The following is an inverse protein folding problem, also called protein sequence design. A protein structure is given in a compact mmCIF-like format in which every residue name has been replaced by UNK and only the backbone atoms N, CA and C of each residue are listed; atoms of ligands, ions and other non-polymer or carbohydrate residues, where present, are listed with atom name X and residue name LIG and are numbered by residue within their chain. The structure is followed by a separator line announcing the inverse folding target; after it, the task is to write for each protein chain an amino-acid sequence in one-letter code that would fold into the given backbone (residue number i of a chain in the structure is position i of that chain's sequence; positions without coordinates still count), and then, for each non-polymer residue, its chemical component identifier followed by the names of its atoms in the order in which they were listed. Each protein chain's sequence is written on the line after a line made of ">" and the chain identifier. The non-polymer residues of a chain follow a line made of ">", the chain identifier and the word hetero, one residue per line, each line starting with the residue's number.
data_IF_173415641786
#
_entry.id   IF_173415641786
#
_cell.length_a   1.000
_cell.length_b   1.000
_cell.length_c   1.000
_cell.angle_alpha   90.00
_cell.angle_beta   90.00
_cell.angle_gamma   90.00
#
_symmetry.space_group_name_H-M   'P 1'
#
loop_
_entity.id
_entity.type
_entity.pdbx_description
1 polymer ?
#
# COMPACT_ATOMS: atom_id res chain seq x y z
N UNK A 1 4.57 -7.08 -29.18
CA UNK A 1 4.16 -6.08 -28.46
C UNK A 1 5.20 -4.84 -28.55
N UNK A 2 5.01 -3.60 -28.97
CA UNK A 2 6.28 -2.59 -29.12
C UNK A 2 6.67 -2.40 -27.44
N UNK A 3 8.01 -2.48 -27.77
CA UNK A 3 8.16 -1.55 -26.44
C UNK A 3 8.08 -0.58 -25.81
N UNK A 4 8.07 0.38 -26.54
CA UNK A 4 7.68 2.11 -26.74
C UNK A 4 6.44 2.10 -26.04
N UNK A 5 5.16 1.06 -26.30
CA UNK A 5 3.87 1.37 -25.99
C UNK A 5 3.57 0.70 -24.51
N UNK A 6 4.43 0.20 -24.28
CA UNK A 6 4.72 -0.40 -22.30
C UNK A 6 5.21 0.72 -21.75
N UNK A 7 6.17 1.27 -22.38
CA UNK A 7 6.96 2.39 -21.28
C UNK A 7 6.13 3.75 -21.53
N UNK A 8 4.88 3.91 -22.28
CA UNK A 8 3.86 5.20 -22.08
C UNK A 8 2.88 4.83 -21.48
N UNK A 9 2.07 3.96 -20.76
CA UNK A 9 1.55 2.99 -20.05
C UNK A 9 2.23 3.43 -18.76
N UNK A 10 3.10 2.86 -18.96
CA UNK A 10 3.78 2.83 -17.69
C UNK A 10 4.36 4.31 -16.75
N UNK A 11 4.66 5.06 -17.82
CA UNK A 11 4.95 6.62 -17.31
C UNK A 11 3.05 7.50 -16.91
N UNK A 12 2.37 7.08 -17.92
CA UNK A 12 1.17 7.15 -17.05
C UNK A 12 0.58 7.10 -16.05
N UNK A 13 1.08 5.93 -15.46
CA UNK A 13 0.40 4.91 -14.17
C UNK A 13 1.56 5.70 -13.02
N UNK A 14 2.52 5.95 -13.37
CA UNK A 14 3.66 6.52 -12.58
C UNK A 14 3.59 8.11 -12.30
N UNK A 15 3.28 9.00 -12.78
CA UNK A 15 2.93 10.27 -12.71
C UNK A 15 1.37 9.88 -12.37
N UNK A 16 0.62 9.06 -12.56
CA UNK A 16 -0.67 8.72 -12.02
C UNK A 16 -1.04 8.51 -10.30
N UNK A 17 0.09 8.05 -10.04
CA UNK A 17 0.68 7.24 -8.65
C UNK A 17 0.92 8.98 -7.69
N UNK A 18 1.99 9.59 -8.30
CA UNK A 18 2.14 10.40 -7.50
C UNK A 18 0.76 11.57 -7.13
N UNK A 19 0.14 12.12 -8.03
CA UNK A 19 -0.93 12.89 -8.69
C UNK A 19 -2.13 12.67 -7.01
N UNK A 20 -1.97 10.80 -7.63
CA UNK A 20 -3.09 11.03 -6.98
C UNK A 20 -2.96 10.21 -5.07
N UNK A 21 -1.83 10.24 -4.83
CA UNK A 21 -0.80 9.65 -3.18
C UNK A 21 -1.46 11.38 -2.57
N UNK A 22 -0.92 12.27 -3.73
CA UNK A 22 -0.91 13.67 -3.32
C UNK A 22 -2.52 14.31 -3.00
N UNK A 23 -3.07 14.12 -3.89
CA UNK A 23 -4.11 14.86 -3.89
C UNK A 23 -5.95 13.95 -4.03
N UNK A 24 -5.17 12.64 -3.86
CA UNK A 24 -6.81 11.19 -4.08
C UNK A 24 -6.81 11.76 -5.56
N UNK A 25 -8.28 10.61 -5.95
CA UNK A 25 -8.49 10.09 -7.40
C UNK A 25 -9.74 10.85 -7.47
N UNK A 26 -10.33 11.59 -7.05
CA UNK A 26 -11.44 12.49 -7.00
C UNK A 26 -11.07 13.84 -7.73
N UNK A 27 -10.24 13.85 -6.88
CA UNK A 27 -9.34 15.27 -7.30
C UNK A 27 -8.68 15.90 -8.58
N UNK A 28 -7.76 14.60 -8.81
CA UNK A 28 -7.20 14.61 -10.07
C UNK A 28 -7.98 14.30 -11.35
N UNK A 29 -8.03 15.23 -12.22
CA UNK A 29 -8.74 15.77 -13.16
C UNK A 29 -7.91 15.32 -14.59
N UNK A 30 -8.37 14.85 -15.30
CA UNK A 30 -8.02 13.74 -16.52
C UNK A 30 -6.67 14.65 -17.47
N UNK A 31 -6.93 16.15 -18.03
CA UNK A 31 -6.57 16.93 -18.49
C UNK A 31 -5.12 17.45 -17.26
N UNK A 32 -5.15 17.45 -16.20
CA UNK A 32 -4.49 17.69 -15.25
C UNK A 32 -3.41 16.51 -14.83
N UNK A 33 -4.32 15.46 -15.36
CA UNK A 33 -2.99 13.77 -15.62
C UNK A 33 -2.35 14.05 -16.69
N UNK A 34 -2.92 14.38 -17.65
CA UNK A 34 -2.40 14.16 -19.26
C UNK A 34 -1.29 15.14 -19.35
N UNK A 35 -1.68 16.62 -19.01
CA UNK A 35 -0.93 17.65 -18.59
C UNK A 35 0.82 17.30 -17.93
N UNK A 36 0.41 16.47 -16.63
CA UNK A 36 1.55 16.26 -15.43
C UNK A 36 2.40 15.53 -16.52
N UNK A 37 1.43 14.15 -17.07
CA UNK A 37 2.57 13.32 -18.09
C UNK A 37 3.34 13.94 -18.97
N UNK A 38 3.06 14.90 -19.58
CA UNK A 38 3.08 15.28 -21.27
C UNK A 38 2.58 14.31 -22.12
N UNK A 39 1.47 13.66 -22.19
CA UNK A 39 0.55 12.61 -22.59
C UNK A 39 0.03 13.31 -23.32
N UNK A 40 -0.41 12.91 -24.86
CA UNK A 40 -1.37 13.93 -25.84
C UNK A 40 -2.86 12.97 -24.95
N UNK A 41 -4.47 13.54 -25.32
CA UNK A 41 -5.05 13.09 -24.80
C UNK A 41 -5.74 11.89 -25.27
N UNK A 42 -5.51 11.55 -27.07
CA UNK A 42 -5.39 10.19 -27.93
C UNK A 42 -4.75 9.24 -26.88
N UNK A 43 -3.55 9.48 -26.64
CA UNK A 43 -2.83 8.48 -26.50
C UNK A 43 -3.44 7.52 -25.28
N UNK A 44 -3.94 8.44 -23.96
CA UNK A 44 -4.58 8.19 -22.95
C UNK A 44 -5.34 6.96 -23.04
N UNK A 45 -6.16 7.36 -24.03
CA UNK A 45 -7.13 6.60 -24.44
C UNK A 45 -7.07 5.22 -25.53
N UNK A 46 -6.03 5.30 -26.30
CA UNK A 46 -5.58 3.86 -26.56
C UNK A 46 -4.87 3.04 -25.30
N UNK A 47 -4.96 3.36 -23.99
CA UNK A 47 -4.44 2.35 -22.92
C UNK A 47 -5.48 2.25 -22.40
N UNK A 48 -6.25 3.32 -22.01
CA UNK A 48 -7.27 3.05 -20.98
C UNK A 48 -8.48 3.89 -21.43
N UNK A 49 -9.87 3.19 -21.50
CA UNK A 49 -10.89 3.13 -22.10
C UNK A 49 -11.74 4.77 -21.51
N UNK A 50 -11.36 4.72 -19.98
CA UNK A 50 -11.66 6.09 -19.31
C UNK A 50 -10.80 6.22 -18.45
N UNK A 51 -10.98 7.39 -17.20
CA UNK A 51 -10.60 7.64 -16.08
C UNK A 51 -10.49 6.54 -15.21
N UNK A 52 -12.18 6.01 -14.71
CA UNK A 52 -11.76 4.61 -14.25
C UNK A 52 -11.55 3.24 -14.20
N UNK A 53 -11.07 3.23 -15.84
CA UNK A 53 -10.23 1.93 -15.81
C UNK A 53 -9.07 2.55 -15.50
N UNK A 54 -8.27 3.80 -15.83
CA UNK A 54 -7.32 4.27 -15.31
C UNK A 54 -7.07 3.83 -13.72
N UNK A 55 -7.86 4.28 -12.58
CA UNK A 55 -7.69 4.34 -11.63
C UNK A 55 -7.31 3.07 -11.01
N UNK A 56 -8.34 1.92 -11.57
CA UNK A 56 -8.37 0.60 -11.10
C UNK A 56 -6.85 0.36 -11.51
N UNK A 57 -6.68 0.26 -13.06
CA UNK A 57 -5.32 0.03 -13.44
C UNK A 57 -4.22 0.54 -12.10
N UNK A 58 -4.26 2.03 -11.92
CA UNK A 58 -3.59 1.98 -10.99
C UNK A 58 -3.76 1.89 -9.64
N UNK A 59 -4.51 0.98 -9.52
CA UNK A 59 -4.59 0.46 -8.12
C UNK A 59 -3.14 -0.69 -8.38
N UNK A 60 -4.21 -1.93 -9.03
CA UNK A 60 -3.50 -3.07 -9.79
C UNK A 60 -2.03 -2.93 -9.58
N UNK A 61 -1.46 -1.45 -10.19
CA UNK A 61 -0.13 -1.39 -10.85
C UNK A 61 0.70 -1.15 -9.53
N UNK A 62 -0.22 -0.02 -8.33
CA UNK A 62 0.61 0.09 -7.06
C UNK A 62 0.68 -1.57 -5.84
N UNK A 63 -0.17 -2.25 -6.28
CA UNK A 63 -0.33 -3.65 -5.36
C UNK A 63 1.19 -4.51 -6.37
N UNK A 64 1.17 -4.91 -7.15
CA UNK A 64 2.03 -5.39 -8.15
C UNK A 64 3.45 -5.23 -7.86
N UNK A 65 3.53 -3.71 -7.49
CA UNK A 65 5.35 -3.28 -6.72
C UNK A 65 5.53 -3.63 -5.69
N UNK A 66 4.34 -3.22 -4.70
CA UNK A 66 3.89 -2.95 -3.36
C UNK A 66 4.36 -4.49 -2.73
N UNK A 67 3.50 -5.58 -3.04
CA UNK A 67 3.51 -7.06 -2.70
C UNK A 67 4.97 -7.13 -2.76
N UNK A 68 5.53 -7.16 -4.47
CA UNK A 68 7.55 -7.35 -4.50
C UNK A 68 8.20 -7.11 -3.16
N UNK A 69 7.72 -5.94 -2.70
CA UNK A 69 8.49 -5.22 -2.00
C UNK A 69 8.73 -5.76 -0.47
N UNK A 70 7.25 -6.22 -0.44
CA UNK A 70 6.77 -6.57 0.90
C UNK A 70 7.06 -7.78 0.94
N UNK A 71 6.84 -8.95 0.34
CA UNK A 71 7.23 -10.42 0.01
C UNK A 71 8.94 -10.66 0.13
N UNK A 72 9.94 -9.22 -0.69
CA UNK A 72 11.55 -9.25 -0.25
C UNK A 72 11.82 -8.76 1.38
N UNK A 73 10.94 -8.29 1.67
CA UNK A 73 11.54 -7.89 3.60
C UNK A 73 11.00 -9.17 3.99
N UNK A 74 9.36 -9.65 4.06
CA UNK A 74 8.81 -10.92 5.11
C UNK A 74 9.38 -12.07 4.55
N UNK A 75 10.05 -12.44 3.65
CA UNK A 75 10.67 -13.70 3.00
C UNK A 75 11.93 -13.80 3.61
N UNK A 76 12.96 -12.51 4.18
CA UNK A 76 13.94 -12.49 4.68
C UNK A 76 14.69 -14.12 5.62
N UNK A 77 15.07 -14.90 4.81
CA UNK A 77 15.35 -15.57 5.88
C UNK A 77 16.62 -16.81 6.82
N UNK A 78 16.73 -15.28 6.61
CA UNK A 78 18.22 -14.85 7.70
C UNK A 78 17.53 -14.09 9.14
N UNK A 79 16.15 -13.47 8.87
CA UNK A 79 15.78 -13.10 10.53
C UNK A 79 14.69 -14.07 10.65
N UNK A 80 14.76 -13.81 11.79
CA UNK A 80 13.61 -14.08 12.73
C UNK A 80 11.71 -13.97 12.24
N UNK A 81 11.10 -14.46 12.16
CA UNK A 81 9.61 -14.11 11.78
C UNK A 81 9.65 -13.03 12.49
N UNK A 82 9.32 -12.56 13.73
CA UNK A 82 9.20 -11.33 14.69
C UNK A 82 10.16 -10.21 13.89
N UNK A 83 11.37 -10.53 13.68
CA UNK A 83 12.51 -9.03 13.06
C UNK A 83 12.14 -9.00 11.66
N UNK A 84 11.28 -9.75 10.84
CA UNK A 84 10.82 -9.45 9.53
C UNK A 84 9.63 -8.53 9.83
N UNK A 85 8.59 -8.95 10.64
CA UNK A 85 7.73 -7.63 10.87
C UNK A 85 7.92 -6.57 11.06
N UNK A 86 9.18 -6.13 12.33
CA UNK A 86 9.14 -5.14 12.78
C UNK A 86 10.01 -4.65 11.88
N UNK A 87 10.99 -4.78 11.38
CA UNK A 87 11.40 -4.20 9.63
C UNK A 87 10.21 -4.28 9.05
N UNK A 88 9.60 -4.61 8.11
CA UNK A 88 8.36 -3.89 7.75
C UNK A 88 7.47 -2.85 7.82
N UNK A 89 7.28 -2.94 9.31
CA UNK A 89 6.53 -1.94 10.14
C UNK A 89 7.22 -0.38 10.56
N UNK A 90 8.62 -0.84 10.66
CA UNK A 90 9.52 0.18 10.31
C UNK A 90 9.67 1.01 9.15
N UNK A 91 9.48 0.31 7.93
CA UNK A 91 9.11 1.24 7.15
C UNK A 91 8.51 1.94 6.96
N UNK A 92 6.84 1.69 7.22
CA UNK A 92 5.83 2.79 7.38
C UNK A 92 6.20 3.51 7.91
N UNK A 93 7.03 3.87 8.96
CA UNK A 93 7.46 5.25 10.26
C UNK A 93 8.51 6.13 8.83
N UNK A 94 9.44 5.29 8.10
CA UNK A 94 10.88 5.55 7.85
C UNK A 94 9.85 7.13 6.71
N UNK A 95 10.85 8.23 6.94
CA UNK A 95 10.64 9.37 5.95
C UNK A 95 11.67 9.79 5.09
N UNK A 96 11.05 9.62 3.84
CA UNK A 96 12.14 9.53 2.79
C UNK A 96 10.89 11.60 1.62
N UNK A 97 12.32 12.29 1.51
CA UNK A 97 11.66 13.68 1.00
C UNK A 97 10.75 14.60 1.55
N UNK A 98 11.02 14.70 3.13
CA UNK A 98 9.82 14.84 3.87
C UNK A 98 8.33 14.04 3.99
N UNK A 99 8.07 13.27 3.24
CA UNK A 99 7.43 12.13 3.49
C UNK A 99 7.13 11.22 4.18
N UNK A 100 6.54 10.46 5.00
CA UNK A 100 6.38 9.49 5.41
C UNK A 100 6.35 8.42 4.95
N UNK A 101 6.12 7.39 4.65
CA UNK A 101 6.05 6.17 4.36
C UNK A 101 4.27 5.76 3.79
N UNK A 102 3.52 5.57 4.99
CA UNK A 102 2.63 5.55 5.29
C UNK A 102 1.81 6.49 4.88
N UNK A 103 1.74 7.52 4.80
CA UNK A 103 1.50 8.59 3.81
C UNK A 103 1.23 8.55 2.16
N UNK A 104 2.02 7.53 1.61
CA UNK A 104 2.04 6.89 0.64
C UNK A 104 1.49 5.73 -0.28
N UNK A 105 0.68 4.92 1.38
CA UNK A 105 -0.49 3.71 1.27
C UNK A 105 -2.05 4.60 -0.08
N UNK A 106 -1.86 4.08 -0.83
CA UNK A 106 -3.44 3.90 -1.27
C UNK A 106 -4.49 3.31 -0.69
N UNK A 107 -4.41 2.31 0.02
CA UNK A 107 -5.69 2.09 0.73
C UNK A 107 -6.53 3.12 1.56
N UNK A 108 -5.31 3.62 2.46
CA UNK A 108 -5.21 4.53 3.32
C UNK A 108 -5.69 6.17 2.78
N UNK A 109 -5.19 6.37 0.98
CA UNK A 109 -5.91 7.56 0.43
C UNK A 109 -7.16 7.35 -0.04
N UNK A 110 -7.47 5.96 -0.41
CA UNK A 110 -8.19 6.02 -1.81
C UNK A 110 -9.48 5.01 -1.26
N UNK A 111 -9.55 4.28 0.30
CA UNK A 111 -10.89 3.54 0.26
C UNK A 111 -12.00 3.99 0.99
N UNK A 112 -11.80 5.52 1.18
CA UNK A 112 -12.74 6.29 1.52
C UNK A 112 -13.51 7.15 0.40
N UNK A 113 -13.01 7.50 -0.71
CA UNK A 113 -13.34 7.97 -1.72
C UNK A 113 -13.65 6.94 -3.19
N UNK A 114 -13.64 5.83 -2.89
CA UNK A 114 -13.42 5.16 -4.41
C UNK A 114 -14.73 3.83 -3.95
N UNK A 115 -14.41 3.29 -2.95
CA UNK A 115 -15.54 2.73 -2.28
C UNK A 115 -16.91 3.01 -2.56
N UNK A 116 -17.53 4.07 -2.79
CA UNK A 116 -18.73 4.34 -3.33
C UNK A 116 -18.87 4.73 -5.00
N UNK A 117 -17.33 4.90 -5.25
CA UNK A 117 -17.31 5.38 -6.64
C UNK A 117 -17.48 4.44 -7.59
N UNK A 118 -16.24 3.35 -7.38
CA UNK A 118 -16.29 2.23 -8.59
C UNK A 118 -16.03 0.77 -7.96
N UNK A 119 -16.73 0.04 -8.34
CA UNK A 119 -16.97 -1.62 -7.84
C UNK A 119 -15.65 -1.73 -8.22
N UNK A 120 -15.30 -1.73 -9.33
CA UNK A 120 -13.70 -2.36 -9.70
C UNK A 120 -12.67 -1.98 -8.58
N UNK A 121 -12.67 -0.83 -8.32
CA UNK A 121 -11.56 -0.03 -7.75
C UNK A 121 -11.51 -0.67 -6.54
N UNK A 122 -12.98 -0.36 -5.72
CA UNK A 122 -13.45 -0.86 -4.34
C UNK A 122 -12.81 -2.38 -4.52
N UNK A 123 -12.79 -2.90 -5.30
CA UNK A 123 -12.47 -4.04 -5.27
C UNK A 123 -11.09 -5.26 -5.48
N UNK A 124 -10.53 -4.23 -6.69
CA UNK A 124 -9.15 -3.85 -6.79
C UNK A 124 -8.44 -3.79 -5.74
N UNK A 125 -8.80 -2.57 -4.37
CA UNK A 125 -8.09 -2.10 -3.39
C UNK A 125 -8.26 -3.42 -2.17
N UNK A 126 -9.64 -4.00 -2.05
CA UNK A 126 -9.75 -4.81 -1.01
C UNK A 126 -9.13 -5.76 -1.38
N UNK A 127 -8.66 -6.78 -2.78
CA UNK A 127 -8.04 -7.64 -3.17
C UNK A 127 -6.40 -7.39 -2.84
N UNK A 128 -6.08 -6.13 -3.05
CA UNK A 128 -5.10 -5.70 -2.95
C UNK A 128 -4.59 -5.86 -1.60
N UNK A 129 -5.17 -5.29 -0.51
CA UNK A 129 -5.17 -4.98 0.86
C UNK A 129 -5.13 -6.77 1.60
N UNK A 130 -5.90 -7.33 0.60
CA UNK A 130 -6.32 -9.22 1.47
C UNK A 130 -4.68 -9.86 1.19
N UNK A 131 -3.69 -9.22 -0.21
CA UNK A 131 -3.04 -9.78 -0.63
C UNK A 131 -1.59 -9.64 0.69
N UNK A 132 -1.55 -8.11 1.06
CA UNK A 132 -0.87 -7.76 2.22
C UNK A 132 -1.21 -8.19 3.62
N UNK A 133 -1.69 -8.59 4.02
CA UNK A 133 -2.34 -9.37 4.94
C UNK A 133 -2.21 -10.63 4.75
N UNK A 134 -2.34 -11.47 3.87
CA UNK A 134 -1.60 -12.90 3.53
C UNK A 134 0.23 -12.84 3.67
N UNK A 135 0.64 -12.22 3.34
CA UNK A 135 1.81 -12.27 3.21
C UNK A 135 2.40 -11.79 5.31
N UNK A 136 1.73 -10.70 5.51
CA UNK A 136 1.69 -10.51 6.91
C UNK A 136 1.68 -11.62 7.91
N UNK A 137 0.23 -12.37 7.90
CA UNK A 137 0.18 -13.84 8.05
C UNK A 137 1.03 -15.27 7.94
N UNK A 138 1.36 -15.19 6.79
CA UNK A 138 2.61 -16.25 6.45
C UNK A 138 4.11 -15.85 7.21
N UNK A 139 4.62 -14.73 7.27
CA UNK A 139 5.47 -14.09 8.27
C UNK A 139 5.07 -14.48 9.72
N UNK A 140 3.93 -14.30 10.63
CA UNK A 140 3.48 -14.60 12.00
C UNK A 140 3.98 -16.10 11.81
N UNK A 141 3.61 -16.95 10.76
CA UNK A 141 3.37 -18.16 11.28
C UNK A 141 4.98 -18.93 11.20
N UNK A 142 5.66 -18.25 10.17
CA UNK A 142 7.37 -18.06 10.36
C UNK A 142 7.82 -18.40 11.98
N UNK A 143 6.98 -17.23 12.37
CA UNK A 143 7.64 -16.25 13.71
C UNK A 143 6.78 -18.11 14.72
N UNK A 144 5.93 -18.27 14.81
CA UNK A 144 5.38 -19.30 15.75
C UNK A 144 6.14 -20.45 15.40
N UNK A 145 6.51 -20.82 14.40
CA UNK A 145 7.83 -21.50 14.03
C UNK A 145 9.01 -22.04 14.65
N UNK A 146 9.58 -20.79 14.28
CA UNK A 146 10.86 -20.26 15.18
C UNK A 146 10.54 -20.04 16.43
N UNK A 147 9.78 -19.64 17.31
CA UNK A 147 9.12 -19.27 18.42
C UNK A 147 9.54 -17.81 18.96
N UNK A 148 9.90 -17.37 18.04
CA UNK A 148 9.85 -15.55 17.97
C UNK A 148 8.12 -14.98 18.61
N UNK A 149 7.50 -15.04 17.94
CA UNK A 149 5.99 -14.65 18.36
C UNK A 149 5.24 -15.70 18.84
N UNK A 150 4.62 -15.34 19.31
CA UNK A 150 3.39 -15.88 20.42
C UNK A 150 1.97 -15.25 19.73
N UNK A 151 0.95 -16.29 19.01
CA UNK A 151 -0.18 -15.50 19.23
C UNK A 151 -0.90 -16.69 18.63
N UNK A 152 -2.42 -16.86 18.52
CA UNK A 152 -3.22 -18.28 18.98
C UNK A 152 -3.75 -17.75 17.51
N UNK A 153 -3.67 -17.29 16.33
CA UNK A 153 -4.48 -16.97 14.76
C UNK A 153 -3.18 -16.44 14.10
N UNK A 154 -2.72 -16.35 13.23
CA UNK A 154 -1.80 -15.13 12.42
C UNK A 154 -2.54 -14.83 11.43
N UNK A 155 -3.93 -15.16 11.27
CA UNK A 155 -4.54 -14.41 9.83
C UNK A 155 -5.00 -13.38 10.79
N UNK A 156 -5.66 -13.71 11.74
CA UNK A 156 -6.36 -12.79 12.49
C UNK A 156 -5.15 -11.57 13.20
N UNK A 157 -4.57 -12.52 13.67
CA UNK A 157 -3.59 -11.48 13.62
C UNK A 157 -2.91 -10.09 13.35
N UNK A 158 -2.80 -10.63 11.74
CA UNK A 158 -2.30 -10.37 11.06
C UNK A 158 -3.33 -9.06 10.10
N UNK A 159 -4.63 -9.03 9.91
CA UNK A 159 -5.74 -8.45 9.95
C UNK A 159 -5.54 -7.17 11.19
N UNK A 160 -5.26 -7.67 12.65
CA UNK A 160 -5.61 -6.77 13.35
C UNK A 160 -4.63 -5.93 13.38
N UNK A 161 -3.10 -6.24 13.63
CA UNK A 161 -2.05 -5.15 12.93
C UNK A 161 -2.24 -4.65 11.30
N UNK A 162 -2.94 -5.02 10.53
CA UNK A 162 -2.94 -3.90 9.13
C UNK A 162 -3.87 -2.93 9.64
N UNK A 163 -5.30 -3.54 10.11
CA UNK A 163 -5.95 -2.31 10.31
C UNK A 163 -5.32 -1.73 11.51
N UNK A 164 -5.27 -1.86 12.79
CA UNK A 164 -3.92 -0.99 13.46
C UNK A 164 -3.30 0.15 12.88
N UNK A 165 -2.32 0.11 11.97
CA UNK A 165 -1.45 0.57 11.08
C UNK A 165 -2.10 1.65 10.15
N UNK A 166 -3.28 0.94 9.38
CA UNK A 166 -4.11 1.38 8.64
C UNK A 166 -5.03 2.69 9.45
N UNK A 167 -5.13 2.63 10.68
CA UNK A 167 -5.76 3.63 11.26
C UNK A 167 -4.69 4.89 11.86
N UNK A 168 -3.88 4.14 12.51
CA UNK A 168 -2.46 4.81 12.79
C UNK A 168 -1.73 5.72 11.51
N UNK A 169 -1.79 5.56 10.05
CA UNK A 169 -1.59 5.77 9.34
C UNK A 169 -2.19 7.39 9.33
N UNK A 170 -3.66 7.47 9.34
CA UNK A 170 -4.66 8.18 8.62
C UNK A 170 -4.39 9.13 9.76
N UNK A 171 -4.33 8.65 10.98
CA UNK A 171 -4.19 9.71 12.68
C UNK A 171 -2.76 10.41 12.45
N UNK A 172 -1.58 9.17 11.72
CA UNK A 172 -0.18 10.42 11.55
C UNK A 172 -0.79 11.46 10.24
N UNK A 173 -1.21 11.33 9.72
CA UNK A 173 -1.69 12.43 8.18
C UNK A 173 -2.35 13.70 9.22
N UNK A 174 -3.70 12.78 10.06
CA UNK A 174 -4.13 13.95 10.90
C UNK A 174 -3.74 14.76 11.43
N UNK A 175 -2.71 14.75 12.91
CA UNK A 175 -1.80 14.90 13.67
C UNK A 175 -0.61 15.84 13.27
N UNK A 176 0.02 15.37 11.78
CA UNK A 176 1.21 15.78 11.01
C UNK A 176 2.35 15.61 11.65
N UNK A 177 2.48 14.38 12.58
CA UNK A 177 3.46 13.67 13.16
C UNK A 177 3.31 12.29 13.01
N UNK A 178 4.25 11.30 13.87
CA UNK A 178 4.17 10.11 13.65
C UNK A 178 3.95 9.41 14.86
N UNK A 179 3.37 10.44 16.24
CA UNK A 179 3.18 10.02 17.43
C UNK A 179 2.38 8.76 17.24
N UNK A 180 1.36 8.47 16.39
CA UNK A 180 0.10 7.25 16.10
C UNK A 180 1.42 6.51 15.41
N UNK A 181 1.95 6.15 14.68
CA UNK A 181 2.69 5.24 14.21
C UNK A 181 3.75 4.87 15.05
N UNK A 182 4.28 5.52 15.90
CA UNK A 182 5.10 4.96 16.84
C UNK A 182 4.64 3.90 18.18
N UNK A 183 3.61 4.53 18.43
CA UNK A 183 2.41 3.81 19.21
C UNK A 183 1.91 2.88 18.32
N UNK A 184 1.54 2.35 17.21
CA UNK A 184 1.61 1.52 16.86
C UNK A 184 2.38 0.17 16.51
N UNK A 185 3.93 0.85 16.44
CA UNK A 185 4.39 -0.21 16.33
C UNK A 185 5.07 -0.55 17.98
N UNK A 186 5.05 0.01 18.62
CA UNK A 186 5.00 -0.20 20.17
C UNK A 186 4.06 -1.30 20.34
N UNK A 187 2.91 -0.92 20.20
CA UNK A 187 1.91 -1.96 20.37
C UNK A 187 2.21 -3.22 19.26
N UNK A 188 2.30 -3.20 18.02
CA UNK A 188 2.80 -4.61 17.27
C UNK A 188 3.73 -5.75 18.06
N UNK A 189 4.75 -4.85 19.12
CA UNK A 189 5.94 -6.11 19.40
C UNK A 189 5.07 -6.28 20.48
N UNK A 190 4.05 -5.91 21.86
CA UNK A 190 3.41 -5.97 22.87
C UNK A 190 2.55 -7.09 21.79
N UNK A 191 1.68 -7.12 20.70
CA UNK A 191 0.52 -8.05 20.34
C UNK A 191 1.33 -9.37 19.48
N UNK A 192 2.93 -9.52 19.36
CA UNK A 192 3.75 -10.39 18.68
C UNK A 192 4.14 -10.88 19.82
N UNK A 193 4.81 -10.57 21.29
CA UNK A 193 5.36 -11.29 22.15
C UNK A 193 4.99 -11.14 23.56
N UNK A 194 3.76 -11.17 23.35
CA UNK A 194 2.68 -11.11 24.85
C UNK A 194 2.21 -12.79 24.96
N UNK A 195 2.34 -13.16 25.79
CA UNK A 195 2.18 -14.51 26.66
C UNK A 195 0.68 -14.18 27.35
#
# INVERSE_FOLDING_TARGET
>A
MNEKTNDTKQHILDVGYQLVVAKGFTSVGLSQLLNAADVPKGSFYHYFKSKEQFGEALIQYYFQHYLQRVAHVLHNEQETGFERLNHYFNLWIKVENGVCNANKCLVVKLSAEVSDLSEPMREALKQGANNVVSLIASAIDAGLKDGSIVTCDSQAMAQTLYHLWLGASLLSKLSQDLSGLEQALATTKMLLTAK
#
